data_IF_828820041936
#
_entry.id   IF_828820041936
#
_cell.length_a   1.000
_cell.length_b   1.000
_cell.length_c   1.000
_cell.angle_alpha   90.00
_cell.angle_beta   90.00
_cell.angle_gamma   90.00
#
_symmetry.space_group_name_H-M   'P 1'
#
loop_
_entity.id
_entity.type
_entity.pdbx_description
1 polymer ?
#
# COMPACT_ATOMS: atom_id res chain seq x y z
N UNK A 1 39.58 -34.60 -22.91
CA UNK A 1 38.64 -34.22 -22.21
C UNK A 1 39.48 -34.21 -21.00
N UNK A 2 39.91 -32.96 -20.26
CA UNK A 2 40.48 -32.23 -19.28
C UNK A 2 39.58 -31.72 -18.33
N UNK A 3 39.22 -33.09 -17.07
CA UNK A 3 38.31 -32.21 -15.89
C UNK A 3 39.36 -31.50 -15.47
N UNK A 4 39.44 -29.93 -15.42
CA UNK A 4 40.00 -29.16 -14.41
C UNK A 4 39.59 -29.83 -13.23
N UNK A 5 40.25 -30.16 -12.51
CA UNK A 5 40.28 -29.73 -10.51
C UNK A 5 39.98 -28.61 -10.07
N UNK A 6 38.73 -28.41 -9.79
CA UNK A 6 38.21 -26.97 -9.59
C UNK A 6 39.00 -27.27 -7.67
N UNK A 7 39.55 -25.92 -7.72
CA UNK A 7 40.60 -25.92 -6.46
C UNK A 7 39.69 -25.80 -5.34
N UNK A 8 39.63 -26.75 -4.18
CA UNK A 8 38.65 -26.77 -3.13
C UNK A 8 38.41 -25.23 -2.43
N UNK A 9 39.55 -24.17 -2.46
CA UNK A 9 39.09 -23.04 -1.69
C UNK A 9 38.22 -22.51 -2.75
N UNK A 10 38.57 -22.84 -4.05
CA UNK A 10 37.69 -21.28 -5.41
C UNK A 10 36.10 -21.78 -5.11
N UNK A 11 35.80 -23.71 -5.11
CA UNK A 11 34.60 -23.66 -4.67
C UNK A 11 34.01 -23.07 -3.78
N UNK A 12 34.85 -22.85 -2.42
CA UNK A 12 34.42 -22.40 -1.13
C UNK A 12 34.06 -20.93 -1.41
N UNK A 13 34.88 -20.05 -2.55
CA UNK A 13 34.86 -18.93 -2.47
C UNK A 13 33.83 -17.95 -4.03
N UNK A 14 33.48 -19.23 -4.38
CA UNK A 14 32.25 -19.70 -5.54
C UNK A 14 30.52 -19.79 -4.70
N UNK A 15 30.89 -20.94 -3.97
CA UNK A 15 29.87 -20.65 -2.78
C UNK A 15 29.63 -19.56 -2.00
N UNK A 16 30.17 -19.24 -1.43
CA UNK A 16 30.43 -17.72 -0.86
C UNK A 16 29.75 -16.66 -1.48
N UNK A 17 30.48 -16.22 -2.93
CA UNK A 17 29.45 -15.44 -3.57
C UNK A 17 28.44 -15.45 -3.70
N UNK A 18 27.73 -16.73 -4.41
CA UNK A 18 26.66 -17.45 -4.60
C UNK A 18 25.40 -17.08 -3.39
N UNK A 19 26.19 -16.79 -1.95
CA UNK A 19 25.32 -17.04 -1.14
C UNK A 19 25.35 -15.38 -0.73
N UNK A 20 25.60 -14.68 -1.36
CA UNK A 20 25.80 -13.01 -1.22
C UNK A 20 24.31 -12.39 -1.88
N UNK A 21 23.45 -11.52 -1.13
CA UNK A 21 22.46 -11.50 -1.55
C UNK A 21 22.79 -10.34 -2.98
N UNK A 22 21.65 -10.50 -4.14
CA UNK A 22 21.97 -10.24 -5.47
C UNK A 22 21.61 -8.83 -5.38
N UNK A 23 21.91 -7.96 -6.34
CA UNK A 23 21.69 -6.65 -6.56
C UNK A 23 20.29 -6.36 -6.23
N UNK A 24 19.61 -7.05 -6.76
CA UNK A 24 17.91 -7.03 -6.96
C UNK A 24 17.28 -7.13 -5.23
N UNK A 25 18.01 -8.13 -4.84
CA UNK A 25 17.79 -8.52 -3.28
C UNK A 25 18.36 -6.98 -2.23
N UNK A 26 19.20 -6.76 -2.60
CA UNK A 26 19.75 -5.85 -1.80
C UNK A 26 18.93 -4.24 -1.67
N UNK A 27 18.46 -4.26 -3.28
CA UNK A 27 17.25 -2.75 -3.40
C UNK A 27 16.05 -3.28 -2.57
N UNK A 28 15.47 -4.65 -2.68
CA UNK A 28 14.28 -5.16 -2.12
C UNK A 28 14.34 -4.99 -0.68
N UNK A 29 15.40 -5.32 0.10
CA UNK A 29 15.61 -5.40 1.32
C UNK A 29 15.93 -3.16 1.85
N UNK A 30 16.31 -2.66 1.08
CA UNK A 30 16.71 -1.83 1.39
C UNK A 30 15.74 -0.33 1.20
N UNK A 31 14.81 -0.53 0.31
CA UNK A 31 13.22 -0.11 0.02
C UNK A 31 12.54 -0.47 1.30
N UNK A 32 12.41 -1.46 1.16
CA UNK A 32 11.68 -2.13 2.98
C UNK A 32 12.14 -1.65 3.84
N UNK A 33 13.18 -1.59 4.06
CA UNK A 33 13.76 -0.64 5.26
C UNK A 33 13.39 0.91 5.79
N UNK A 34 12.51 1.70 4.62
CA UNK A 34 12.64 3.13 4.29
C UNK A 34 11.07 2.89 5.13
N UNK A 35 10.92 1.65 5.73
CA UNK A 35 8.97 1.84 6.05
C UNK A 35 9.59 1.81 7.61
N UNK A 36 11.15 1.87 8.09
CA UNK A 36 11.50 2.11 9.39
C UNK A 36 11.40 3.66 9.67
N UNK A 37 10.61 4.67 10.34
CA UNK A 37 10.57 5.66 10.01
C UNK A 37 11.90 6.04 11.37
N UNK A 38 12.26 5.43 12.27
CA UNK A 38 14.14 6.00 12.73
C UNK A 38 14.74 5.55 11.92
N UNK A 39 14.61 4.91 11.28
CA UNK A 39 16.09 4.33 10.02
C UNK A 39 16.25 5.46 9.14
N UNK A 40 15.07 6.35 8.49
CA UNK A 40 14.95 7.69 7.91
C UNK A 40 15.49 8.86 8.19
N UNK A 41 14.92 8.58 9.62
CA UNK A 41 15.80 9.98 10.68
C UNK A 41 17.13 10.02 10.56
N UNK A 42 17.79 8.24 11.21
CA UNK A 42 18.98 8.44 10.80
C UNK A 42 20.05 8.27 9.94
N UNK A 43 19.22 8.44 8.17
CA UNK A 43 19.40 8.52 7.06
C UNK A 43 19.49 10.19 7.08
N UNK A 44 18.68 10.87 7.18
CA UNK A 44 18.34 11.96 7.57
C UNK A 44 19.79 13.11 8.29
N UNK A 45 19.99 12.59 9.25
CA UNK A 45 20.69 12.93 10.75
C UNK A 45 22.71 12.80 9.92
N UNK A 46 22.60 11.86 9.11
CA UNK A 46 24.01 11.79 8.40
C UNK A 46 23.74 12.46 7.30
N UNK A 47 23.30 12.76 6.86
CA UNK A 47 23.16 14.03 5.95
C UNK A 47 22.95 13.28 4.39
N UNK A 48 22.67 12.11 4.39
CA UNK A 48 22.95 10.99 2.67
C UNK A 48 21.53 11.71 2.24
N UNK A 49 20.59 12.31 2.76
CA UNK A 49 18.88 12.56 2.06
C UNK A 49 19.35 13.98 1.48
N UNK A 50 21.00 14.61 1.79
CA UNK A 50 20.91 16.21 1.30
C UNK A 50 21.71 15.93 -0.24
N UNK A 51 22.68 14.80 -0.39
CA UNK A 51 23.39 14.81 -1.59
C UNK A 51 22.45 14.36 -2.95
N UNK A 52 22.89 14.89 -3.58
CA UNK A 52 21.87 14.83 -5.04
C UNK A 52 22.30 13.45 -5.77
N UNK A 53 23.67 12.59 -5.45
CA UNK A 53 23.59 11.36 -6.18
C UNK A 53 22.51 10.42 -5.18
N UNK A 54 22.47 10.64 -3.83
CA UNK A 54 21.84 9.37 -3.22
C UNK A 54 19.77 10.00 -3.12
N UNK A 55 19.79 11.31 -3.75
CA UNK A 55 18.31 11.42 -4.20
C UNK A 55 17.98 10.80 -5.47
N UNK A 56 19.22 11.29 -6.63
CA UNK A 56 18.77 10.35 -7.78
C UNK A 56 18.50 8.96 -7.86
N UNK A 57 19.33 8.24 -6.51
CA UNK A 57 19.03 7.01 -6.03
C UNK A 57 17.89 6.18 -5.53
N UNK A 58 17.27 7.06 -4.66
CA UNK A 58 15.57 7.20 -4.37
C UNK A 58 14.70 7.59 -5.99
N UNK A 59 15.24 8.33 -6.52
CA UNK A 59 14.56 8.24 -7.86
C UNK A 59 14.67 6.96 -8.69
N UNK A 60 15.77 6.53 -8.82
CA UNK A 60 15.40 5.28 -9.56
C UNK A 60 14.71 4.38 -8.89
N UNK A 61 14.95 4.12 -7.51
CA UNK A 61 14.17 3.14 -6.50
C UNK A 61 13.02 3.27 -6.76
N UNK A 62 12.02 4.34 -7.75
CA UNK A 62 10.56 4.52 -7.50
C UNK A 62 10.11 3.48 -8.38
N UNK A 63 10.70 2.44 -9.87
CA UNK A 63 10.60 1.48 -10.27
C UNK A 63 9.86 0.43 -9.41
N UNK A 64 9.95 0.23 -8.39
CA UNK A 64 8.93 -0.45 -7.06
C UNK A 64 7.70 0.08 -6.74
N UNK A 65 7.63 1.03 -7.29
CA UNK A 65 5.82 1.17 -7.14
C UNK A 65 5.35 0.50 -8.42
N UNK A 66 5.69 0.17 -9.31
CA UNK A 66 5.37 -0.19 -10.34
C UNK A 66 4.57 -1.70 -10.02
N UNK A 67 3.67 -2.53 -10.39
CA UNK A 67 2.47 -3.54 -10.11
C UNK A 67 3.28 -4.81 -10.18
N UNK A 68 4.41 -4.36 -11.18
CA UNK A 68 4.93 -5.96 -11.78
C UNK A 68 5.91 -6.41 -10.28
N UNK A 69 6.81 -5.37 -9.89
CA UNK A 69 7.35 -5.35 -8.67
C UNK A 69 7.17 -5.02 -7.39
N UNK A 70 5.96 -4.30 -7.36
CA UNK A 70 5.54 -3.83 -6.02
C UNK A 70 5.07 -4.99 -5.24
N UNK A 71 4.24 -6.32 -6.03
CA UNK A 71 4.07 -7.97 -5.41
C UNK A 71 4.97 -8.36 -4.57
N UNK A 72 6.60 -8.02 -4.45
CA UNK A 72 7.48 -8.60 -3.72
C UNK A 72 7.81 -7.62 -2.49
N UNK A 73 6.91 -6.37 -2.48
CA UNK A 73 7.25 -5.73 -1.15
C UNK A 73 6.12 -6.29 -0.05
N UNK A 74 6.94 -6.91 1.03
CA UNK A 74 5.82 -7.18 2.42
C UNK A 74 5.43 -5.76 2.95
N UNK A 75 5.93 -4.80 3.12
CA UNK A 75 5.37 -3.46 4.16
C UNK A 75 4.86 -2.16 3.25
N UNK A 76 4.12 -2.34 3.07
CA UNK A 76 3.22 -1.14 2.08
C UNK A 76 3.69 0.16 2.06
N UNK A 77 4.28 0.49 3.70
CA UNK A 77 4.57 1.50 4.01
C UNK A 77 5.65 2.10 3.24
N UNK A 78 7.05 0.99 3.20
CA UNK A 78 7.59 1.64 1.95
C UNK A 78 7.60 2.55 1.37
N UNK A 79 6.61 2.43 0.34
CA UNK A 79 6.77 3.11 -1.12
C UNK A 79 5.63 4.67 -0.70
N UNK A 80 5.18 4.55 0.41
CA UNK A 80 4.69 5.85 1.00
C UNK A 80 5.83 6.97 1.57
N UNK A 81 6.40 5.88 2.18
CA UNK A 81 7.77 6.67 2.83
C UNK A 81 8.31 7.56 1.66
N UNK A 82 8.82 6.58 0.59
CA UNK A 82 9.81 6.79 -0.73
C UNK A 82 9.07 7.93 -1.53
N UNK A 83 8.01 7.72 -1.60
CA UNK A 83 7.40 9.40 -2.55
C UNK A 83 7.84 10.73 -1.75
N UNK A 84 7.48 10.34 0.11
CA UNK A 84 8.07 11.26 0.66
C UNK A 84 9.18 12.00 0.51
N UNK A 85 10.01 10.72 0.97
CA UNK A 85 11.13 11.48 0.59
C UNK A 85 11.74 12.12 -0.72
N UNK A 86 11.28 12.17 -1.77
CA UNK A 86 11.05 13.39 -2.93
C UNK A 86 10.75 14.19 -2.57
N UNK A 87 10.43 14.95 -1.74
CA UNK A 87 10.15 16.00 -0.93
C UNK A 87 11.35 16.45 -0.89
N UNK A 88 11.77 17.78 -0.42
CA UNK A 88 12.61 18.66 0.30
C UNK A 88 12.29 18.60 1.38
N UNK A 89 11.07 19.40 1.53
CA UNK A 89 10.51 19.97 3.00
C UNK A 89 10.33 18.75 4.10
N UNK A 90 9.96 17.70 3.00
CA UNK A 90 10.15 16.49 4.28
C UNK A 90 11.84 16.08 4.50
N UNK A 91 12.45 15.92 3.70
CA UNK A 91 13.73 15.62 3.72
C UNK A 91 14.10 16.68 4.76
N UNK A 92 13.89 17.91 5.10
CA UNK A 92 14.47 18.44 6.03
C UNK A 92 13.96 18.52 7.91
N UNK A 93 12.51 17.92 7.26
CA UNK A 93 11.40 18.12 8.60
C UNK A 93 11.55 16.77 9.26
N UNK A 94 12.25 15.69 8.88
CA UNK A 94 12.15 14.45 8.63
C UNK A 94 13.55 14.31 10.04
N UNK A 95 14.49 15.18 10.49
CA UNK A 95 15.87 15.25 10.87
C UNK A 95 15.33 15.96 12.66
N UNK A 96 14.15 16.59 12.32
CA UNK A 96 13.28 16.94 13.93
C UNK A 96 12.53 15.50 14.56
N UNK A 97 12.80 15.28 15.96
CA UNK A 97 12.43 14.29 16.59
C UNK A 97 10.67 14.48 16.18
N UNK A 98 10.51 15.35 17.23
CA UNK A 98 8.70 15.74 17.04
C UNK A 98 8.01 15.73 16.06
N UNK A 99 8.49 15.76 15.01
CA UNK A 99 8.24 15.61 13.29
C UNK A 99 8.06 14.04 13.28
N UNK A 100 8.94 13.28 13.72
CA UNK A 100 9.27 11.94 13.28
C UNK A 100 7.89 11.23 14.31
N UNK A 101 7.89 11.73 15.24
CA UNK A 101 7.00 10.97 16.34
C UNK A 101 5.82 11.01 15.79
N UNK A 102 5.68 12.14 15.70
CA UNK A 102 3.85 12.95 15.33
C UNK A 102 3.73 11.88 13.81
N UNK A 103 4.34 11.71 12.65
CA UNK A 103 4.19 11.20 11.66
C UNK A 103 4.14 9.49 11.57
N UNK A 104 4.90 9.59 12.84
CA UNK A 104 4.66 7.15 13.18
C UNK A 104 3.36 7.04 13.89
N UNK A 105 2.71 8.48 15.03
CA UNK A 105 1.60 8.30 15.45
C UNK A 105 0.30 8.56 14.15
N UNK A 106 0.44 8.86 13.48
CA UNK A 106 0.01 9.68 12.38
C UNK A 106 -0.16 8.02 11.00
N UNK A 107 0.62 7.47 11.17
CA UNK A 107 0.70 6.12 10.62
C UNK A 107 -0.05 5.25 11.65
N UNK A 108 0.15 5.21 12.55
CA UNK A 108 -0.62 4.11 13.99
C UNK A 108 -2.07 4.69 13.76
N UNK A 109 -2.37 5.60 13.43
CA UNK A 109 -3.96 6.26 13.51
C UNK A 109 -5.09 5.53 12.17
N UNK A 110 -3.64 5.53 10.92
CA UNK A 110 -4.48 5.44 9.77
C UNK A 110 -4.54 3.52 10.21
N UNK A 111 -3.28 3.23 10.89
CA UNK A 111 -3.65 1.65 10.67
C UNK A 111 -4.98 0.94 11.62
N UNK A 112 -4.98 1.96 12.69
CA UNK A 112 -6.43 1.82 13.76
C UNK A 112 -7.40 2.06 12.86
N UNK A 113 -7.94 3.38 11.93
CA UNK A 113 -8.86 3.50 11.45
C UNK A 113 -9.32 2.40 9.78
N UNK A 114 -8.44 2.18 9.48
CA UNK A 114 -8.65 1.06 8.67
C UNK A 114 -8.81 -0.13 8.64
N UNK A 115 -9.22 -0.77 10.06
CA UNK A 115 -9.42 -2.09 10.88
C UNK A 115 -10.78 -1.60 11.54
N UNK A 116 -11.50 -0.39 11.34
CA UNK A 116 -12.37 0.01 11.61
C UNK A 116 -13.20 -0.10 10.05
N UNK A 117 -12.72 0.52 9.24
CA UNK A 117 -13.59 0.30 7.96
C UNK A 117 -13.81 -0.91 7.65
N UNK A 118 -12.72 -1.99 7.72
CA UNK A 118 -13.04 -3.12 7.28
C UNK A 118 -14.11 -3.63 8.10
N UNK A 119 -13.93 -3.15 9.63
CA UNK A 119 -15.38 -4.26 10.46
C UNK A 119 -16.66 -3.10 10.18
N UNK A 120 -17.19 -1.94 9.42
CA UNK A 120 -18.34 -1.32 9.16
C UNK A 120 -18.68 -1.89 7.62
N UNK A 121 -17.64 -1.97 7.05
CA UNK A 121 -17.67 -2.64 5.63
C UNK A 121 -18.32 -4.58 5.92
N UNK A 122 -18.11 -5.01 6.52
CA UNK A 122 -18.64 -6.22 7.14
C UNK A 122 -19.79 -6.32 7.76
N UNK A 123 -20.10 -5.59 8.71
CA UNK A 123 -21.22 -4.96 8.96
C UNK A 123 -22.47 -4.41 8.03
N UNK A 124 -21.99 -3.51 7.11
CA UNK A 124 -23.05 -3.08 6.15
C UNK A 124 -23.13 -4.02 5.18
N UNK A 125 -22.20 -5.06 4.78
CA UNK A 125 -22.98 -6.30 4.17
C UNK A 125 -23.87 -7.91 4.73
N UNK A 126 -24.00 -7.88 6.46
CA UNK A 126 -24.52 -8.49 6.98
C UNK A 126 -25.83 -7.77 6.91
N UNK A 127 -25.92 -6.77 7.32
CA UNK A 127 -27.22 -5.94 7.37
C UNK A 127 -28.34 -6.10 6.09
N UNK A 128 -27.96 -6.34 4.83
CA UNK A 128 -28.96 -6.25 3.55
C UNK A 128 -29.67 -6.86 3.40
N UNK A 129 -29.59 -8.94 3.99
CA UNK A 129 -30.62 -9.64 4.02
C UNK A 129 -31.54 -9.44 4.49
N UNK A 130 -31.43 -8.35 5.61
CA UNK A 130 -32.69 -8.47 7.20
C UNK A 130 -33.97 -7.32 6.10
N UNK A 131 -33.42 -6.35 5.59
CA UNK A 131 -34.13 -4.80 5.03
C UNK A 131 -35.04 -5.76 3.73
N UNK A 132 -34.82 -6.43 3.18
CA UNK A 132 -35.51 -6.26 1.68
C UNK A 132 -36.43 -7.50 2.53
N UNK A 133 -36.19 -8.82 3.27
CA UNK A 133 -37.47 -9.18 3.98
C UNK A 133 -38.19 -8.34 4.45
N UNK A 134 -37.93 -7.55 5.33
CA UNK A 134 -39.24 -6.83 5.97
C UNK A 134 -39.98 -5.65 4.63
N UNK A 135 -39.59 -5.10 4.12
CA UNK A 135 -40.05 -4.67 3.05
C UNK A 135 -40.61 -5.80 1.56
N UNK A 136 -40.70 -6.66 1.70
CA UNK A 136 -41.64 -7.41 0.97
C UNK A 136 -42.70 -8.10 1.79
N UNK A 137 -42.60 -8.15 2.94
CA UNK A 137 -43.92 -8.48 3.79
C UNK A 137 -44.96 -7.23 4.01
N UNK A 138 -44.10 -6.13 4.00
CA UNK A 138 -45.16 -4.61 4.29
C UNK A 138 -45.70 -4.74 3.02
N UNK A 139 -45.34 -5.00 1.74
CA UNK A 139 -46.00 -5.07 0.82
C UNK A 139 -47.28 -6.15 0.16
N UNK A 140 -47.00 -7.21 0.96
CA UNK A 140 -48.22 -7.93 0.65
C UNK A 140 -49.35 -7.69 1.78
N UNK A 141 -49.56 -6.87 2.86
CA UNK A 141 -50.29 -6.41 3.58
C UNK A 141 -50.98 -4.97 2.91
N UNK A 142 -50.46 -4.37 2.18
CA UNK A 142 -51.75 -3.38 1.75
C UNK A 142 -51.71 -3.87 0.68
N UNK A 143 -52.74 -4.24 0.16
CA UNK A 143 -53.29 -4.50 -1.02
C UNK A 143 -54.00 -3.02 -1.63
N UNK A 144 -53.08 -2.33 -2.85
CA UNK A 144 -53.56 -1.58 -3.96
C UNK A 144 -54.09 -1.98 -5.12
N UNK A 145 -55.56 -1.81 -5.05
CA UNK A 145 -56.25 -2.52 -6.39
C UNK A 145 -55.89 -1.16 -7.24
N UNK A 146 -55.70 -1.49 -8.18
CA UNK A 146 -55.12 -0.68 -9.25
C UNK A 146 -56.92 0.48 -9.81
N UNK A 147 -56.83 1.50 -9.72
CA UNK A 147 -57.90 1.99 -11.22
C UNK A 147 -57.27 2.08 -11.99
N UNK A 148 -58.57 1.74 -13.00
CA UNK A 148 -58.39 1.28 -14.64
C UNK A 148 -59.03 3.23 -15.25
N UNK A 149 -57.78 3.22 -16.06
CA UNK A 149 -57.97 4.49 -17.06
C UNK A 149 -59.42 4.65 -18.14
N UNK A 150 -60.61 5.29 -17.49
CA UNK A 150 -61.00 5.54 -18.72
C UNK A 150 -60.84 6.30 -19.29
N UNK A 151 -61.12 5.75 -20.96
CA UNK A 151 -60.68 6.53 -22.42
C UNK A 151 -61.96 7.46 -22.47
N UNK A 152 -61.37 8.36 -22.29
CA UNK A 152 -62.44 10.05 -22.86
C UNK A 152 -62.35 10.18 -24.87
N UNK A 153 -63.08 9.23 -25.21
CA UNK A 153 -62.86 10.15 -26.60
C UNK A 153 -63.57 10.49 -27.39
N UNK A 154 -62.61 11.48 -27.77
CA UNK A 154 -63.63 12.80 -28.14
C UNK A 154 -64.67 13.12 -29.43
N UNK A 155 -66.09 13.76 -28.85
CA UNK A 155 -66.46 13.96 -30.14
C UNK A 155 -66.04 15.04 -30.88
N UNK A 156 -65.87 15.13 -31.95
CA UNK A 156 -66.39 16.66 -32.62
C UNK A 156 -66.15 16.16 -34.41
N UNK A 157 -67.47 16.16 -35.29
CA UNK A 157 -67.24 16.79 -36.31
C UNK A 157 -66.66 16.39 -37.83
#
# INVERSE_FOLDING_TARGET
MTTEQIDPQQEQYTNLINSLPSRWEIELEFVQSLSNIPYVNYLAQNNYLNDETFVNYLEYLQYWTQPQYAKFLVYPNCLHVLKLLQDENFRKNIINQEFMNSLMNDMVKRWQNNELDEQVLTEKQQEQPQQEQKVEEEKRETGEVQPVPVENGSIST
#
